data_IF_452319347161
#
_entry.id   IF_452319347161
#
_cell.length_a   1.000
_cell.length_b   1.000
_cell.length_c   1.000
_cell.angle_alpha   90.00
_cell.angle_beta   90.00
_cell.angle_gamma   90.00
#
_symmetry.space_group_name_H-M   'P 1'
#
loop_
_entity.id
_entity.type
_entity.pdbx_description
1 polymer ?
#
# COMPACT_ATOMS: atom_id res chain seq x y z
N UNK A 1 16.07 16.54 16.74
CA UNK A 1 15.91 16.61 15.49
C UNK A 1 15.57 17.85 14.01
N UNK A 2 16.27 18.00 13.25
CA UNK A 2 15.77 19.22 12.08
C UNK A 2 14.42 18.79 12.32
N UNK A 3 13.16 20.25 11.78
CA UNK A 3 11.64 19.52 11.97
C UNK A 3 11.54 19.23 10.48
N UNK A 4 10.93 18.48 10.03
CA UNK A 4 10.27 17.34 8.98
C UNK A 4 10.04 18.63 7.82
N UNK A 5 9.55 19.32 7.66
CA UNK A 5 9.63 20.75 7.07
C UNK A 5 10.89 20.73 6.36
N UNK A 6 11.96 21.41 7.59
CA UNK A 6 13.37 21.64 7.41
C UNK A 6 14.55 20.94 6.17
N UNK A 7 13.87 19.16 6.92
CA UNK A 7 14.23 18.12 5.73
C UNK A 7 13.96 17.96 4.80
N UNK A 8 12.33 18.30 4.23
CA UNK A 8 12.21 18.46 3.04
C UNK A 8 12.57 19.54 2.53
N UNK A 9 12.40 20.64 2.96
CA UNK A 9 12.98 21.61 1.96
C UNK A 9 14.58 21.53 1.73
N UNK A 10 15.59 20.90 2.82
CA UNK A 10 16.49 21.10 2.51
C UNK A 10 17.60 19.57 1.81
N UNK A 11 16.56 18.31 1.65
CA UNK A 11 16.60 17.24 0.86
C UNK A 11 16.64 17.87 -0.46
N UNK A 12 18.23 17.71 -1.66
CA UNK A 12 18.34 17.38 -2.77
C UNK A 12 17.36 16.54 -3.69
N UNK A 13 17.08 15.25 -2.91
CA UNK A 13 16.16 14.25 -3.28
C UNK A 13 15.38 13.53 -2.62
N UNK A 14 14.82 13.22 -2.85
CA UNK A 14 13.56 12.40 -1.93
C UNK A 14 13.43 10.46 -2.41
N UNK A 15 14.37 9.81 -2.36
CA UNK A 15 14.39 8.39 -2.38
C UNK A 15 13.08 7.65 -1.76
N UNK A 16 11.97 7.10 -2.76
CA UNK A 16 10.66 6.54 -2.22
C UNK A 16 10.53 5.07 -2.39
N UNK A 17 10.68 4.61 -1.45
CA UNK A 17 9.99 2.61 -1.57
C UNK A 17 8.78 2.69 -2.17
N UNK A 18 8.82 3.57 -3.15
CA UNK A 18 7.43 2.80 -4.13
C UNK A 18 7.45 2.65 -5.31
N UNK A 19 7.08 1.56 -6.08
CA UNK A 19 7.28 1.65 -7.36
C UNK A 19 6.18 2.06 -8.75
N UNK A 20 6.87 3.08 -9.37
CA UNK A 20 5.82 4.09 -10.01
C UNK A 20 4.56 3.26 -10.87
N UNK A 21 4.37 1.98 -10.71
CA UNK A 21 3.52 1.31 -11.83
C UNK A 21 2.45 0.99 -10.86
N UNK A 22 3.19 0.59 -9.60
CA UNK A 22 2.04 -0.01 -8.22
C UNK A 22 1.72 1.33 -7.57
N UNK A 23 1.80 2.10 -7.27
CA UNK A 23 1.39 3.23 -6.64
C UNK A 23 -0.87 3.45 -6.80
N UNK A 24 -1.17 3.86 -5.80
CA UNK A 24 -2.66 3.64 -6.14
C UNK A 24 -3.11 4.71 -6.56
N UNK A 25 -2.37 5.75 -6.90
CA UNK A 25 -3.12 7.13 -7.38
C UNK A 25 -2.34 7.61 -8.28
N UNK A 26 -1.94 8.23 -9.19
CA UNK A 26 -1.03 8.89 -10.31
C UNK A 26 -0.87 10.15 -9.88
N UNK A 27 -0.24 10.22 -8.65
CA UNK A 27 0.42 11.23 -8.01
C UNK A 27 1.16 12.11 -8.73
N UNK A 28 0.88 14.11 -8.58
CA UNK A 28 2.09 14.77 -9.29
C UNK A 28 3.02 14.65 -8.21
N UNK A 29 4.37 14.39 -8.49
CA UNK A 29 5.34 13.83 -7.28
C UNK A 29 6.66 14.83 -8.11
N UNK A 30 6.97 15.52 -7.04
CA UNK A 30 8.24 16.57 -7.77
C UNK A 30 9.19 15.63 -8.75
N UNK A 31 10.12 16.43 -9.63
CA UNK A 31 11.39 15.75 -10.37
C UNK A 31 12.12 15.33 -9.30
N UNK A 32 12.26 15.87 -8.07
CA UNK A 32 13.67 15.39 -7.29
C UNK A 32 12.68 13.99 -6.39
N UNK A 33 11.87 13.52 -7.23
CA UNK A 33 11.43 12.29 -6.22
C UNK A 33 11.93 11.13 -7.06
N UNK A 34 12.74 10.18 -6.69
CA UNK A 34 13.20 8.98 -6.92
C UNK A 34 12.37 7.97 -6.96
N UNK A 35 11.73 6.81 -7.27
CA UNK A 35 11.48 5.83 -6.94
C UNK A 35 12.40 4.87 -7.15
N UNK A 36 12.03 4.03 -5.90
CA UNK A 36 13.37 3.12 -5.35
C UNK A 36 12.54 1.71 -5.42
N UNK A 37 11.25 1.35 -5.13
CA UNK A 37 10.52 0.42 -4.20
C UNK A 37 10.93 -0.57 -4.80
N UNK A 38 11.04 -1.89 -4.25
CA UNK A 38 11.12 -3.02 -4.13
C UNK A 38 12.65 -3.32 -4.93
N UNK A 39 13.48 -2.43 -4.52
CA UNK A 39 15.10 -2.66 -4.40
C UNK A 39 15.39 -3.50 -3.24
N UNK A 40 14.76 -4.30 -3.09
CA UNK A 40 15.38 -5.59 -1.83
C UNK A 40 14.85 -7.16 -2.59
N UNK A 41 14.14 -7.05 -3.75
CA UNK A 41 13.55 -7.77 -5.03
C UNK A 41 15.34 -8.91 -5.63
N UNK A 42 14.64 -9.44 -5.46
CA UNK A 42 15.90 -10.81 -6.03
C UNK A 42 14.75 -11.74 -6.84
N UNK A 43 15.38 -12.38 -7.94
CA UNK A 43 15.15 -13.51 -8.16
C UNK A 43 14.93 -14.30 -7.67
N UNK A 44 13.84 -14.98 -7.51
CA UNK A 44 13.62 -16.46 -6.66
C UNK A 44 14.42 -17.72 -7.28
N UNK A 45 15.48 -17.98 -5.92
CA UNK A 45 16.29 -19.18 -6.44
C UNK A 45 15.40 -20.82 -6.08
N UNK A 46 16.14 -21.97 -6.88
CA UNK A 46 15.16 -22.76 -6.38
C UNK A 46 15.53 -23.29 -5.04
N UNK A 47 14.41 -23.46 -3.89
CA UNK A 47 14.74 -24.19 -2.55
C UNK A 47 15.37 -25.19 -2.69
N UNK A 48 16.48 -25.77 -1.77
CA UNK A 48 17.36 -26.82 -1.62
C UNK A 48 16.77 -27.30 -0.27
N UNK A 49 17.13 -29.02 -0.14
CA UNK A 49 17.46 -29.73 1.06
C UNK A 49 15.92 -30.13 1.66
N UNK A 50 15.85 -29.72 2.88
CA UNK A 50 14.44 -30.58 3.80
C UNK A 50 13.40 -29.57 3.25
N UNK A 51 13.85 -28.70 2.75
CA UNK A 51 12.43 -27.51 2.54
C UNK A 51 11.86 -27.55 1.18
N UNK A 52 12.66 -28.47 0.12
CA UNK A 52 12.46 -28.68 -1.26
C UNK A 52 11.54 -30.21 -1.24
N UNK A 53 12.08 -30.93 -0.15
CA UNK A 53 11.61 -32.15 -0.64
C UNK A 53 10.42 -31.92 0.36
N UNK A 54 10.01 -31.21 1.18
CA UNK A 54 8.66 -30.99 2.41
C UNK A 54 7.86 -30.50 1.04
N UNK A 55 8.30 -29.42 0.56
CA UNK A 55 7.40 -28.55 -0.45
C UNK A 55 6.58 -29.46 -2.00
N UNK A 56 7.50 -30.29 -1.87
CA UNK A 56 7.49 -31.37 -3.01
C UNK A 56 6.34 -32.58 -2.67
N UNK A 57 6.57 -33.21 -1.28
CA UNK A 57 5.87 -33.73 -0.74
C UNK A 57 4.15 -32.96 -0.28
N UNK A 58 3.57 -31.45 -0.54
CA UNK A 58 2.45 -31.15 -0.79
C UNK A 58 1.76 -31.71 -2.29
N UNK A 59 2.53 -32.57 -2.72
CA UNK A 59 1.53 -33.01 -4.24
C UNK A 59 1.17 -32.18 -4.91
N UNK A 60 0.22 -32.00 -5.66
CA UNK A 60 -0.43 -31.31 -6.97
C UNK A 60 -1.74 -30.16 -6.07
N UNK A 61 -1.88 -30.28 -4.94
CA UNK A 61 -2.60 -29.81 -3.96
C UNK A 61 -1.99 -28.40 -4.17
N UNK A 62 -0.58 -28.73 -3.72
CA UNK A 62 0.48 -27.08 -3.03
C UNK A 62 0.49 -27.29 -1.14
N UNK A 63 1.43 -26.07 -1.43
CA UNK A 63 1.10 -25.49 -0.37
C UNK A 63 0.75 -24.13 0.05
N UNK A 64 0.56 -23.84 1.18
CA UNK A 64 0.22 -22.62 1.94
C UNK A 64 1.41 -21.87 2.19
N UNK A 65 1.74 -20.52 2.35
CA UNK A 65 3.17 -20.36 2.82
C UNK A 65 2.24 -19.18 4.04
N UNK A 66 2.90 -19.08 5.37
CA UNK A 66 2.08 -17.93 6.39
C UNK A 66 3.18 -17.07 6.73
N UNK A 67 3.49 -16.14 7.29
CA UNK A 67 4.49 -15.07 7.85
C UNK A 67 3.84 -14.09 7.70
N UNK A 68 4.35 -13.44 9.70
CA UNK A 68 3.52 -11.72 9.62
C UNK A 68 4.78 -11.00 10.31
N UNK A 69 6.24 -11.31 9.60
CA UNK A 69 7.28 -10.58 9.49
C UNK A 69 7.85 -10.46 10.37
N UNK A 70 8.67 -9.86 11.30
CA UNK A 70 9.75 -10.08 11.78
C UNK A 70 8.71 -9.38 13.41
N UNK A 71 8.39 -8.10 13.30
CA UNK A 71 7.79 -7.67 14.54
C UNK A 71 6.64 -8.62 15.38
N UNK A 72 6.04 -9.64 14.62
CA UNK A 72 4.93 -10.27 15.42
C UNK A 72 5.86 -11.00 15.75
N UNK A 73 5.86 -11.44 16.68
CA UNK A 73 6.06 -13.31 17.83
C UNK A 73 4.91 -14.09 17.80
N UNK A 74 5.21 -15.41 16.96
CA UNK A 74 4.33 -16.55 17.54
C UNK A 74 3.86 -17.07 19.08
N UNK A 75 5.05 -16.42 19.41
CA UNK A 75 5.33 -17.41 21.13
C UNK A 75 4.48 -16.02 21.80
N UNK A 76 3.68 -14.69 21.54
CA UNK A 76 3.16 -14.05 22.14
C UNK A 76 1.71 -13.24 21.35
N UNK A 77 1.47 -14.40 21.19
CA UNK A 77 0.08 -14.57 20.29
C UNK A 77 -1.02 -14.93 21.23
N UNK A 78 -2.38 -14.17 21.65
CA UNK A 78 -3.02 -14.61 22.11
C UNK A 78 -3.66 -16.06 21.73
N UNK A 79 -4.09 -17.07 22.82
CA UNK A 79 -4.00 -18.02 22.47
C UNK A 79 -5.55 -18.39 22.13
N UNK A 80 -6.34 -17.25 22.11
CA UNK A 80 -7.88 -17.22 21.32
C UNK A 80 -7.30 -17.21 19.50
N UNK A 81 -6.59 -16.13 19.42
CA UNK A 81 -6.28 -16.28 17.56
C UNK A 81 -5.82 -17.39 17.37
N UNK A 82 -4.41 -17.94 18.16
CA UNK A 82 -3.64 -18.79 18.33
C UNK A 82 -4.69 -20.06 17.68
N UNK A 83 -5.66 -20.69 18.36
CA UNK A 83 -6.64 -21.51 18.46
C UNK A 83 -7.33 -21.17 16.77
N UNK A 84 -7.76 -20.32 16.68
CA UNK A 84 -8.22 -20.22 15.15
C UNK A 84 -7.77 -20.51 13.93
N UNK A 85 -6.36 -20.29 13.95
CA UNK A 85 -5.63 -21.00 12.98
C UNK A 85 -5.05 -22.33 12.92
N UNK A 86 -4.99 -22.53 14.47
CA UNK A 86 -4.68 -23.46 14.22
C UNK A 86 -5.67 -25.04 14.10
N UNK A 87 -7.36 -24.46 14.38
CA UNK A 87 -8.48 -25.27 13.80
C UNK A 87 -8.69 -25.27 12.24
N UNK A 88 -8.69 -23.86 12.06
CA UNK A 88 -8.36 -24.15 10.36
C UNK A 88 -7.47 -24.51 9.37
N UNK A 89 -6.44 -24.54 10.24
CA UNK A 89 -5.26 -25.42 9.57
C UNK A 89 -5.27 -26.98 9.28
N UNK A 90 -6.26 -27.32 10.92
CA UNK A 90 -6.80 -29.02 11.15
C UNK A 90 -7.72 -29.14 10.18
N UNK A 91 -8.29 -28.49 9.52
CA UNK A 91 -9.47 -28.62 8.54
C UNK A 91 -9.42 -28.42 7.44
N UNK A 92 -7.94 -28.19 6.52
CA UNK A 92 -7.77 -27.77 5.18
C UNK A 92 -6.76 -29.27 4.65
N UNK A 93 -7.13 -29.79 3.84
CA UNK A 93 -6.45 -30.44 3.28
C UNK A 93 -5.00 -30.09 2.45
N UNK A 94 -4.68 -29.20 3.04
CA UNK A 94 -3.02 -28.15 2.40
C UNK A 94 -1.97 -28.76 3.29
N UNK A 95 -0.92 -28.43 2.84
CA UNK A 95 0.43 -28.62 4.15
C UNK A 95 0.17 -26.27 4.07
N UNK A 96 0.97 -26.49 5.15
CA UNK A 96 0.91 -24.86 5.59
C UNK A 96 2.77 -24.94 6.70
N UNK A 97 3.54 -24.25 5.78
CA UNK A 97 4.55 -23.57 5.95
C UNK A 97 4.55 -22.36 7.32
N UNK A 98 4.33 -22.42 8.25
CA UNK A 98 4.32 -21.04 9.16
C UNK A 98 5.39 -20.90 9.83
N UNK A 99 5.91 -19.65 9.08
CA UNK A 99 7.02 -18.49 9.61
C UNK A 99 6.95 -18.65 11.47
N UNK A 100 7.42 -19.17 12.15
CA UNK A 100 6.95 -18.92 13.69
C UNK A 100 8.99 -18.69 14.24
N UNK A 101 8.63 -17.98 15.43
CA UNK A 101 10.00 -17.80 16.56
C UNK A 101 9.61 -19.46 17.47
N UNK A 102 8.91 -19.60 17.02
CA UNK A 102 8.75 -21.39 18.04
C UNK A 102 9.00 -22.16 17.16
N UNK A 103 9.85 -23.59 17.52
CA UNK A 103 10.01 -24.39 17.02
C UNK A 103 9.11 -25.73 16.90
N UNK A 104 8.28 -25.57 18.20
CA UNK A 104 7.28 -26.73 18.08
C UNK A 104 5.86 -25.86 19.33
N UNK A 105 4.96 -26.55 18.74
CA UNK A 105 3.71 -26.09 19.52
C UNK A 105 2.64 -27.45 19.52
N UNK A 106 2.24 -27.55 20.62
CA UNK A 106 1.57 -28.65 21.18
C UNK A 106 0.44 -29.38 20.59
N UNK A 107 -0.55 -28.28 19.88
CA UNK A 107 -1.87 -28.24 19.56
C UNK A 107 -1.22 -28.07 17.38
N UNK A 108 -0.19 -28.64 17.67
CA UNK A 108 0.10 -28.48 15.95
C UNK A 108 -0.42 -29.07 15.27
N UNK A 109 -0.88 -28.75 14.23
CA UNK A 109 -1.54 -29.92 13.14
C UNK A 109 -1.03 -30.30 12.19
N UNK A 110 -0.83 -32.06 12.09
CA UNK A 110 0.27 -32.74 11.18
C UNK A 110 0.22 -32.24 9.87
N UNK A 111 -0.20 -31.68 9.20
CA UNK A 111 -0.46 -30.62 7.58
C UNK A 111 0.67 -29.56 8.15
N UNK A 112 1.05 -28.85 9.53
CA UNK A 112 1.33 -27.64 9.59
C UNK A 112 2.97 -28.01 10.11
N UNK A 113 4.01 -27.27 9.12
CA UNK A 113 5.45 -27.18 9.86
C UNK A 113 5.78 -25.32 10.16
N UNK A 114 6.53 -25.64 11.30
CA UNK A 114 7.38 -24.33 12.17
C UNK A 114 8.10 -24.36 11.54
N UNK A 115 8.85 -23.16 11.37
CA UNK A 115 10.58 -22.43 11.19
C UNK A 115 10.62 -21.38 11.62
N UNK A 116 11.58 -21.15 11.99
CA UNK A 116 12.25 -20.11 12.23
C UNK A 116 12.72 -18.88 11.32
N UNK A 117 13.42 -19.52 10.48
CA UNK A 117 14.09 -18.98 9.13
C UNK A 117 13.41 -19.15 8.32
N UNK A 118 13.08 -18.48 7.25
CA UNK A 118 12.94 -19.05 5.74
C UNK A 118 13.25 -17.98 4.61
N UNK A 119 13.85 -18.43 3.42
CA UNK A 119 14.01 -18.39 2.53
C UNK A 119 12.85 -17.29 1.53
N UNK A 120 11.92 -16.90 2.22
CA UNK A 120 10.41 -15.74 1.86
C UNK A 120 10.43 -15.51 0.15
N UNK A 121 11.44 -15.01 -0.48
CA UNK A 121 11.51 -14.84 -1.73
C UNK A 121 11.45 -16.02 -2.76
N UNK A 122 12.06 -16.92 -2.47
CA UNK A 122 12.17 -17.97 -3.12
C UNK A 122 10.89 -19.29 -2.51
N UNK A 123 10.59 -19.25 -1.41
CA UNK A 123 9.28 -19.90 -1.26
C UNK A 123 8.09 -19.42 -1.83
N UNK A 124 7.88 -17.66 -2.78
CA UNK A 124 6.97 -17.09 -3.07
C UNK A 124 7.11 -17.28 -4.59
N UNK A 125 8.20 -17.35 -4.89
CA UNK A 125 8.73 -18.05 -6.36
C UNK A 125 8.57 -19.46 -6.27
N UNK A 126 8.02 -20.37 -5.66
CA UNK A 126 7.69 -21.86 -5.48
C UNK A 126 6.92 -21.82 -6.20
N UNK A 127 6.80 -22.63 -7.28
CA UNK A 127 5.59 -23.35 -8.28
C UNK A 127 4.79 -23.68 -7.50
N UNK A 128 4.96 -24.40 -6.46
CA UNK A 128 3.41 -25.63 -5.85
C UNK A 128 2.65 -24.32 -4.63
N UNK A 129 3.36 -23.19 -4.34
CA UNK A 129 2.97 -22.39 -3.72
C UNK A 129 1.58 -21.71 -3.88
N UNK A 130 0.55 -22.09 -3.20
CA UNK A 130 -0.88 -21.83 -3.89
C UNK A 130 -1.33 -20.42 -2.90
N UNK A 131 -0.69 -19.90 -2.21
CA UNK A 131 -1.28 -18.91 -1.08
C UNK A 131 -0.52 -18.39 -0.35
N UNK A 132 -0.50 -17.32 0.06
CA UNK A 132 0.11 -16.06 1.04
C UNK A 132 -0.47 -15.74 1.86
N UNK A 133 -0.37 -16.07 3.61
CA UNK A 133 -0.90 -15.67 4.18
C UNK A 133 -0.24 -14.25 5.07
N UNK A 134 -0.11 -13.20 5.50
CA UNK A 134 0.27 -12.04 5.39
C UNK A 134 -0.39 -11.39 6.43
N UNK A 135 0.34 -10.43 7.33
CA UNK A 135 -0.04 -9.86 7.93
C UNK A 135 -0.24 -8.18 7.23
N UNK A 136 0.78 -8.32 5.67
CA UNK A 136 0.27 -6.71 5.52
C UNK A 136 1.33 -5.91 4.66
N UNK A 137 2.70 -6.43 5.54
CA UNK A 137 3.67 -5.42 5.83
C UNK A 137 4.36 -4.80 4.12
N UNK A 138 4.44 -3.74 3.39
CA UNK A 138 5.00 -3.40 2.68
C UNK A 138 6.04 -4.32 1.61
N UNK A 139 6.54 -5.04 2.47
CA UNK A 139 7.99 -5.75 1.69
C UNK A 139 7.11 -7.16 1.68
N UNK A 140 6.78 -7.80 2.59
CA UNK A 140 5.79 -8.90 2.34
C UNK A 140 4.74 -8.86 1.03
N UNK A 141 4.13 -7.85 1.01
CA UNK A 141 3.15 -7.19 -0.28
C UNK A 141 4.05 -7.36 -1.81
N UNK A 142 5.14 -6.61 -1.25
CA UNK A 142 5.81 -6.31 -2.55
C UNK A 142 6.36 -7.60 -3.55
N UNK A 143 6.71 -8.56 -2.40
CA UNK A 143 7.52 -9.67 -3.11
C UNK A 143 6.73 -11.09 -3.14
N UNK A 144 5.12 -10.60 -2.71
CA UNK A 144 4.27 -11.52 -3.04
C UNK A 144 3.56 -11.09 -4.58
N UNK A 145 3.04 -9.89 -4.80
CA UNK A 145 2.73 -9.50 -6.35
C UNK A 145 3.77 -9.28 -7.18
N UNK A 146 5.57 -9.54 -6.21
CA UNK A 146 6.81 -9.98 -7.43
C UNK A 146 6.43 -10.90 -8.24
N UNK A 147 5.75 -12.31 -7.32
CA UNK A 147 6.08 -13.59 -7.54
C UNK A 147 4.35 -13.49 -8.56
N UNK A 148 3.65 -12.97 -8.71
CA UNK A 148 2.24 -13.21 -8.45
C UNK A 148 1.52 -14.13 -7.92
N UNK A 149 1.94 -14.03 -6.64
CA UNK A 149 1.56 -14.92 -5.48
C UNK A 149 0.27 -14.09 -5.10
N UNK A 150 -1.53 -15.04 -4.72
CA UNK A 150 -2.58 -14.65 -4.30
C UNK A 150 -2.16 -14.34 -2.79
N UNK A 151 -2.72 -12.95 -2.32
CA UNK A 151 -2.65 -12.76 -0.60
C UNK A 151 -4.13 -13.33 0.43
N UNK A 152 -3.43 -13.79 1.34
CA UNK A 152 -4.43 -13.73 2.54
C UNK A 152 -4.05 -12.83 3.50
N UNK A 153 -4.64 -11.72 3.85
CA UNK A 153 -4.14 -10.48 4.48
C UNK A 153 -4.67 -10.63 6.17
N UNK A 154 -4.08 -10.62 6.70
CA UNK A 154 -4.01 -10.86 8.67
C UNK A 154 -3.99 -9.24 9.39
N UNK A 155 -4.23 -8.07 8.76
CA UNK A 155 -3.58 -6.89 9.68
C UNK A 155 -3.52 -6.92 10.66
N UNK A 156 -2.39 -6.26 11.78
CA UNK A 156 -2.27 -6.18 12.42
C UNK A 156 -2.34 -4.81 13.79
N UNK A 157 -1.60 -3.85 12.86
CA UNK A 157 -1.27 -2.74 13.27
C UNK A 157 -0.60 -1.71 11.89
N UNK A 158 -0.86 -0.49 12.30
CA UNK A 158 -0.32 1.00 11.44
C UNK A 158 -0.46 0.40 9.55
N UNK A 159 0.40 0.51 8.93
CA UNK A 159 0.19 0.76 7.62
C UNK A 159 -0.27 -0.61 7.08
N UNK A 160 -0.29 -1.93 7.32
CA UNK A 160 -0.74 -2.90 7.38
C UNK A 160 -2.04 -2.88 6.66
N UNK A 161 -3.09 -2.55 7.24
CA UNK A 161 -4.65 -1.87 6.93
C UNK A 161 -4.79 -1.73 5.47
N UNK A 162 -4.05 -0.31 5.27
CA UNK A 162 -3.87 0.14 4.21
C UNK A 162 -3.07 -0.13 2.93
N UNK A 163 -2.24 -1.22 2.98
CA UNK A 163 -1.42 -1.93 2.41
C UNK A 163 -2.80 -3.07 1.86
N UNK A 164 -3.10 -3.47 2.57
CA UNK A 164 -4.52 -4.99 2.17
C UNK A 164 -5.56 -4.43 1.64
N UNK A 165 -6.14 -3.48 2.31
CA UNK A 165 -7.05 -2.30 1.59
C UNK A 165 -6.79 -2.20 0.20
N UNK A 166 -5.75 -2.33 -0.19
CA UNK A 166 -4.88 -1.75 -1.56
C UNK A 166 -4.38 -3.17 -2.57
N UNK A 167 -4.17 -4.09 -1.41
CA UNK A 167 -4.36 -6.04 -2.47
C UNK A 167 -6.16 -6.08 -2.78
N UNK A 168 -6.67 -5.85 -1.51
CA UNK A 168 -8.13 -6.45 -2.22
C UNK A 168 -8.42 -5.36 -3.05
N UNK A 169 -8.89 -4.28 -2.87
CA UNK A 169 -9.20 -3.27 -3.97
C UNK A 169 -8.99 -3.55 -5.81
N UNK A 170 -7.22 -4.12 -5.60
CA UNK A 170 -6.57 -4.27 -7.17
C UNK A 170 -6.80 -5.93 -7.08
N UNK A 171 -8.08 -6.61 -6.27
CA UNK A 171 -8.57 -7.75 -6.60
C UNK A 171 -7.27 -9.36 -6.64
N UNK A 172 -6.28 -8.49 -6.40
CA UNK A 172 -5.20 -9.63 -6.44
C UNK A 172 -4.82 -10.34 -4.57
N UNK A 173 -6.00 -10.49 -3.91
CA UNK A 173 -6.26 -10.91 -2.04
C UNK A 173 -7.08 -10.50 -1.53
N UNK A 174 -7.29 -11.00 -0.47
CA UNK A 174 -8.46 -10.45 0.60
C UNK A 174 -7.94 -10.20 1.43
N UNK A 175 -7.99 -9.22 2.81
CA UNK A 175 -8.33 -9.12 3.60
C UNK A 175 -9.31 -10.05 5.08
N UNK A 176 -8.85 -10.55 6.12
CA UNK A 176 -9.83 -10.77 6.83
C UNK A 176 -10.57 -9.37 7.71
N UNK A 177 -11.76 -9.93 8.38
CA UNK A 177 -12.65 -8.99 8.68
C UNK A 177 -12.39 -9.60 10.09
N UNK A 178 -11.63 -8.36 10.98
CA UNK A 178 -11.68 -8.74 12.52
C UNK A 178 -13.07 -8.70 13.44
N UNK A 179 -14.00 -8.55 12.79
CA UNK A 179 -15.46 -8.72 13.21
C UNK A 179 -15.81 -9.97 13.47
N UNK A 180 -14.68 -10.71 12.59
CA UNK A 180 -15.41 -12.18 12.66
C UNK A 180 -14.61 -13.24 12.20
N UNK A 181 -13.60 -12.79 12.63
CA UNK A 181 -12.27 -13.95 12.71
C UNK A 181 -12.84 -15.18 13.75
N UNK A 182 -13.20 -15.60 12.87
CA UNK A 182 -13.20 -17.28 13.54
C UNK A 182 -12.63 -18.32 12.53
N UNK A 183 -12.58 -19.86 12.96
CA UNK A 183 -11.53 -20.58 12.22
C UNK A 183 -12.39 -21.08 10.97
N UNK A 184 -14.05 -21.35 10.73
CA UNK A 184 -14.48 -20.85 9.89
C UNK A 184 -14.59 -20.28 8.68
N UNK A 185 -14.62 -18.76 9.12
CA UNK A 185 -14.36 -17.66 8.29
C UNK A 185 -13.31 -18.01 7.19
N UNK A 186 -12.00 -17.74 8.45
CA UNK A 186 -10.69 -17.85 7.77
C UNK A 186 -10.09 -19.18 6.95
N UNK A 187 -11.18 -20.23 7.21
CA UNK A 187 -10.70 -21.39 5.84
C UNK A 187 -11.69 -21.07 4.98
N UNK A 188 -13.07 -19.93 4.71
CA UNK A 188 -13.86 -20.02 3.82
C UNK A 188 -12.89 -18.68 3.09
N UNK A 189 -12.22 -18.31 3.14
CA UNK A 189 -11.52 -17.03 3.35
C UNK A 189 -10.09 -17.79 2.41
N UNK A 190 -9.67 -19.10 2.69
CA UNK A 190 -8.65 -19.30 2.42
C UNK A 190 -8.99 -20.25 1.25
N UNK A 191 -9.68 -20.82 1.41
CA UNK A 191 -10.49 -21.41 0.15
C UNK A 191 -11.01 -20.32 -1.17
N UNK A 192 -11.63 -19.36 -1.21
CA UNK A 192 -11.77 -18.23 -1.54
C UNK A 192 -10.55 -18.08 -2.50
N UNK A 193 -9.23 -17.01 -2.07
CA UNK A 193 -8.49 -16.82 -2.65
C UNK A 193 -7.43 -17.60 -2.90
N UNK A 194 -7.70 -18.86 -2.49
CA UNK A 194 -6.61 -20.09 -3.46
C UNK A 194 -7.79 -20.69 -4.76
N UNK A 195 -9.02 -20.50 -4.66
CA UNK A 195 -10.03 -21.21 -5.73
C UNK A 195 -10.39 -19.82 -6.76
N UNK A 196 -10.02 -19.05 -6.79
CA UNK A 196 -10.12 -17.46 -7.46
C UNK A 196 -9.10 -17.90 -8.27
N UNK A 197 -9.41 -18.03 -9.58
CA UNK A 197 -9.15 -17.78 -10.64
C UNK A 197 -8.56 -16.43 -11.12
N UNK A 198 -9.62 -15.64 -10.75
CA UNK A 198 -10.08 -14.00 -11.13
C UNK A 198 -8.35 -12.81 -10.31
N UNK A 199 -8.33 -13.84 -9.38
CA UNK A 199 -7.31 -12.77 -7.71
C UNK A 199 -5.73 -13.37 -8.66
N UNK A 200 -5.78 -15.41 -8.97
CA UNK A 200 -4.64 -15.49 -9.48
C UNK A 200 -4.30 -14.80 -10.62
N UNK A 201 -5.00 -14.66 -11.60
CA UNK A 201 -4.86 -13.85 -13.00
C UNK A 201 -4.50 -12.27 -12.78
N UNK A 202 -5.02 -11.92 -11.67
CA UNK A 202 -4.55 -10.54 -11.44
C UNK A 202 -3.47 -10.37 -10.70
N UNK A 203 -3.35 -11.26 -9.64
CA UNK A 203 -1.95 -11.53 -8.77
C UNK A 203 -0.55 -11.32 -10.33
N UNK A 204 -0.94 -11.90 -11.20
CA UNK A 204 0.43 -12.46 -12.19
C UNK A 204 0.04 -11.14 -13.52
N UNK A 205 -0.88 -10.42 -13.33
CA UNK A 205 -1.13 -9.35 -14.49
C UNK A 205 -0.08 -8.10 -14.34
N UNK A 206 -0.38 -7.93 -12.28
CA UNK A 206 0.79 -6.40 -11.80
C UNK A 206 1.88 -7.27 -11.82
N UNK A 207 2.17 -8.27 -11.40
CA UNK A 207 3.84 -9.15 -11.13
C UNK A 207 3.73 -8.35 -12.57
N UNK A 208 3.60 -8.92 -13.67
CA UNK A 208 4.31 -7.97 -14.92
C UNK A 208 4.55 -6.54 -15.13
N UNK A 209 3.46 -5.92 -14.72
CA UNK A 209 3.27 -4.27 -14.61
C UNK A 209 4.71 -3.67 -13.47
N UNK A 210 4.48 -4.37 -12.50
CA UNK A 210 5.40 -4.22 -11.61
C UNK A 210 7.37 -4.11 -11.89
N UNK A 211 7.18 -5.26 -12.78
CA UNK A 211 8.75 -5.74 -13.14
C UNK A 211 9.19 -4.98 -14.49
N UNK A 212 7.81 -4.60 -15.00
CA UNK A 212 8.04 -3.68 -16.10
C UNK A 212 9.01 -2.70 -15.99
N UNK A 213 9.94 -1.84 -15.76
CA UNK A 213 10.59 -0.95 -15.30
C UNK A 213 11.40 -0.69 -16.55
N UNK A 214 11.92 0.50 -16.98
CA UNK A 214 12.64 1.02 -18.19
C UNK A 214 14.32 0.82 -17.33
N UNK A 215 14.40 0.73 -16.22
CA UNK A 215 15.66 0.84 -15.17
C UNK A 215 15.23 0.55 -14.04
N UNK A 216 16.20 -0.52 -13.53
CA UNK A 216 15.90 -1.74 -12.38
C UNK A 216 16.01 0.08 -10.99
N UNK A 217 15.51 -0.47 -10.24
CA UNK A 217 15.26 0.39 -8.85
C UNK A 217 16.33 0.27 -8.41
N UNK A 218 17.67 -0.21 -8.26
CA UNK A 218 19.37 0.14 -7.81
C UNK A 218 19.77 0.72 -8.61
N UNK A 219 19.52 0.40 -9.77
CA UNK A 219 20.42 1.26 -11.23
C UNK A 219 19.70 2.60 -10.98
N UNK A 220 18.61 3.10 -10.81
CA UNK A 220 17.88 4.50 -11.10
C UNK A 220 18.28 5.23 -9.71
N UNK A 221 18.59 4.57 -8.75
CA UNK A 221 18.97 5.12 -7.19
C UNK A 221 20.36 5.50 -7.64
N UNK A 222 21.53 5.21 -7.84
CA UNK A 222 22.61 5.04 -8.09
C UNK A 222 22.75 5.94 -9.25
N UNK A 223 22.14 6.29 -10.23
CA UNK A 223 22.19 6.96 -11.17
C UNK A 223 21.87 8.67 -10.46
N UNK A 224 20.77 8.59 -9.56
CA UNK A 224 20.39 9.94 -9.24
C UNK A 224 21.15 10.45 -8.09
N UNK A 225 21.75 9.26 -6.81
CA UNK A 225 22.39 9.47 -5.77
C UNK A 225 24.34 10.49 -6.80
N UNK A 226 24.52 9.78 -7.74
CA UNK A 226 25.86 10.06 -8.53
C UNK A 226 25.73 11.31 -9.35
N UNK A 227 23.82 11.56 -10.10
CA UNK A 227 23.64 13.14 -10.39
C UNK A 227 23.76 13.95 -9.17
N UNK A 228 23.04 13.92 -8.04
CA UNK A 228 23.04 14.72 -6.88
C UNK A 228 24.70 15.43 -6.59
N UNK A 229 25.73 14.53 -6.79
CA UNK A 229 26.95 14.29 -6.17
C UNK A 229 27.84 15.44 -7.57
N UNK A 230 27.42 14.63 -8.46
CA UNK A 230 28.09 15.71 -9.68
C UNK A 230 28.08 16.99 -9.97
N UNK A 231 26.59 17.36 -9.51
CA UNK A 231 25.92 18.74 -9.19
C UNK A 231 26.01 19.35 -8.06
N UNK A 232 26.51 19.04 -7.20
CA UNK A 232 26.91 19.45 -6.03
C UNK A 232 25.01 19.70 -5.14
N UNK A 233 24.13 19.18 -5.64
CA UNK A 233 22.76 18.65 -5.21
C UNK A 233 21.89 18.45 -6.30
N UNK A 234 20.45 18.96 -6.18
CA UNK A 234 19.56 18.59 -7.10
C UNK A 234 18.28 19.86 -7.02
N UNK A 235 18.85 20.73 -6.42
CA UNK A 235 18.22 21.53 -6.34
C UNK A 235 17.08 22.36 -7.22
N UNK A 236 17.67 22.01 -8.78
CA UNK A 236 16.62 23.17 -9.55
C UNK A 236 15.78 21.83 -10.13
N UNK A 237 15.37 20.52 -9.68
CA UNK A 237 14.64 19.52 -9.61
C UNK A 237 13.43 19.82 -8.62
N UNK A 238 13.80 20.67 -7.74
CA UNK A 238 12.62 21.12 -6.95
C UNK A 238 11.66 21.76 -7.16
N UNK A 239 10.40 21.49 -6.92
CA UNK A 239 9.40 22.28 -7.41
C UNK A 239 9.34 23.70 -5.85
N UNK A 240 9.42 24.91 -7.25
CA UNK A 240 9.61 26.01 -6.44
C UNK A 240 8.39 26.35 -5.62
N UNK A 241 7.33 25.97 -5.79
CA UNK A 241 6.05 25.70 -5.22
C UNK A 241 6.36 25.18 -3.19
N UNK A 242 7.45 24.57 -3.51
CA UNK A 242 7.87 24.18 -1.97
C UNK A 242 8.19 25.37 -0.92
N UNK A 243 8.49 26.09 -1.52
CA UNK A 243 9.15 27.29 -0.68
C UNK A 243 8.09 28.71 -0.76
N UNK A 244 6.93 28.86 -1.04
CA UNK A 244 5.62 29.42 -1.25
C UNK A 244 5.25 29.28 0.04
N UNK A 245 4.63 30.54 0.47
CA UNK A 245 3.42 30.45 1.65
C UNK A 245 2.36 29.91 1.25
N UNK A 246 1.51 29.76 1.91
CA UNK A 246 -0.08 29.40 1.65
C UNK A 246 -0.36 30.10 0.71
N UNK A 247 -0.50 30.94 0.72
CA UNK A 247 -1.69 32.26 0.43
C UNK A 247 -0.73 32.30 -0.69
N UNK A 248 0.59 32.48 -1.21
CA UNK A 248 0.94 32.41 -2.71
C UNK A 248 0.47 31.35 -3.09
N UNK A 249 0.80 30.23 -2.67
CA UNK A 249 -0.02 28.92 -2.80
C UNK A 249 -1.22 28.55 -4.07
N UNK A 250 -2.06 29.61 -2.77
CA UNK A 250 -3.01 29.30 -3.42
C UNK A 250 -3.73 30.34 -4.59
N UNK A 251 -2.82 31.78 -4.39
CA UNK A 251 -3.26 32.71 -5.04
C UNK A 251 -4.39 33.39 -4.27
N UNK A 252 -4.59 33.37 -3.02
CA UNK A 252 -4.99 34.32 -2.25
C UNK A 252 -5.58 35.62 -2.19
N UNK A 253 -4.21 35.98 -3.00
CA UNK A 253 -4.79 37.99 -3.32
C UNK A 253 -5.50 37.91 -4.71
N UNK A 254 -6.29 37.31 -5.96
CA UNK A 254 -6.28 37.13 -6.44
C UNK A 254 -7.75 36.62 -6.56
N UNK A 255 -8.27 35.46 -5.22
CA UNK A 255 -9.42 35.26 -4.57
C UNK A 255 -9.92 36.49 -4.26
N UNK A 256 -9.13 37.21 -3.55
CA UNK A 256 -9.68 38.39 -3.11
C UNK A 256 -9.53 39.94 -3.81
N UNK A 257 -9.47 39.54 -5.14
CA UNK A 257 -9.60 40.64 -6.09
C UNK A 257 -10.84 40.03 -6.56
N UNK A 258 -11.09 38.86 -6.59
CA UNK A 258 -12.24 39.01 -7.46
C UNK A 258 -13.57 38.85 -6.52
N UNK A 259 -13.53 38.45 -5.05
CA UNK A 259 -14.41 38.46 -3.59
C UNK A 259 -14.67 39.86 -3.67
N UNK A 260 -13.71 41.22 -3.99
CA UNK A 260 -13.71 42.72 -3.99
C UNK A 260 -14.81 43.16 -5.56
N UNK A 261 -14.30 42.69 -6.26
CA UNK A 261 -15.30 42.67 -7.64
C UNK A 261 -16.17 43.02 -7.83
N UNK A 262 -16.73 41.33 -7.50
CA UNK A 262 -18.22 40.58 -7.18
C UNK A 262 -18.74 42.07 -6.12
N UNK A 263 -18.38 41.91 -5.30
CA UNK A 263 -19.01 43.32 -3.84
C UNK A 263 -19.34 44.09 -4.84
N UNK A 264 -18.62 45.10 -4.95
CA UNK A 264 -18.94 46.22 -5.46
C UNK A 264 -19.49 45.81 -6.94
N UNK A 265 -19.98 44.77 -7.70
CA UNK A 265 -21.13 44.94 -8.19
C UNK A 265 -22.31 44.25 -7.90
N UNK A 266 -22.40 44.01 -7.21
CA UNK A 266 -23.88 43.89 -6.08
C UNK A 266 -24.10 45.06 -5.45
N UNK A 267 -23.23 45.78 -4.84
CA UNK A 267 -23.13 47.03 -4.07
C UNK A 267 -24.08 48.08 -5.14
N UNK A 268 -23.62 47.69 -6.51
CA UNK A 268 -24.18 48.82 -7.71
C UNK A 268 -25.38 48.21 -8.26
N UNK A 269 -25.49 46.92 -8.09
CA UNK A 269 -26.40 46.47 -8.52
C UNK A 269 -28.14 47.08 -7.53
N UNK A 270 -27.88 47.21 -6.49
CA UNK A 270 -28.07 47.32 -4.97
C UNK A 270 -28.75 48.59 -5.09
N UNK A 271 -27.64 49.64 -5.03
CA UNK A 271 -28.02 51.33 -5.77
C UNK A 271 -28.98 51.45 -6.61
N UNK A 272 -28.74 50.58 -7.78
CA UNK A 272 -29.53 50.94 -9.07
C UNK A 272 -30.84 50.78 -8.66
N UNK A 273 -30.88 49.31 -8.22
CA UNK A 273 -32.59 48.57 -7.53
C UNK A 273 -33.10 49.79 -6.70
N UNK A 274 -32.31 50.18 -5.46
CA UNK A 274 -32.90 51.53 -4.75
C UNK A 274 -33.34 52.46 -5.13
N UNK A 275 -32.13 53.06 -6.07
CA UNK A 275 -32.81 54.01 -6.87
C UNK A 275 -34.21 54.00 -7.73
N UNK A 276 -34.45 52.94 -8.31
CA UNK A 276 -35.36 52.51 -9.40
C UNK A 276 -36.72 52.44 -8.34
N UNK A 277 -36.56 51.59 -7.54
CA UNK A 277 -37.70 52.05 -6.08
C UNK A 277 -37.74 53.57 -5.78
N UNK A 278 -36.90 53.74 -5.46
CA UNK A 278 -37.26 55.62 -4.94
C UNK A 278 -37.85 56.38 -5.95
N UNK A 279 -37.45 56.07 -7.34
CA UNK A 279 -38.32 57.02 -8.30
C UNK A 279 -39.36 56.54 -8.58
N UNK A 280 -39.86 55.02 -8.78
CA UNK A 280 -41.14 54.38 -8.61
C UNK A 280 -42.30 54.48 -7.32
N UNK A 281 -41.99 55.06 -6.41
CA UNK A 281 -42.44 55.35 -5.53
C UNK A 281 -43.39 56.72 -5.97
N UNK A 282 -44.59 56.53 -5.92
CA UNK A 282 -46.24 57.69 -6.11
C UNK A 282 -45.12 58.79 -4.86
N UNK A 283 -45.53 59.48 -6.02
CA UNK A 283 -45.43 61.44 -4.61
C UNK A 283 -46.75 61.53 -3.84
N UNK A 284 -46.94 61.33 -2.51
CA UNK A 284 -48.21 61.83 -2.06
C UNK A 284 -48.77 62.97 -2.46
N UNK A 285 -49.80 62.92 -3.18
CA UNK A 285 -50.20 64.43 -3.54
C UNK A 285 -50.77 64.63 -2.37
N UNK A 286 -50.18 65.96 -1.81
CA UNK A 286 -51.16 66.24 -0.80
C UNK A 286 -52.67 66.85 -1.25
N UNK A 287 -53.73 66.37 -0.70
CA UNK A 287 -55.17 66.70 -1.17
C UNK A 287 -55.09 68.26 -0.15
N UNK A 288 -55.45 69.17 -0.96
CA UNK A 288 -55.58 70.60 -0.13
C UNK A 288 -57.19 69.98 0.29
#
# INVERSE_FOLDING_TARGET
MPHLLDIAHNSSLFIANSIRTMDPVGQPVGQNVVYAGGIHLKDAKPLTGDLEEWAQSSGEAGFIYMSFGSLVKTSEMPEEYRQVFIKAFSSIDLKVLWKSDQETMADLPDNVQLRKWLPQQDILGHPKLRLFITHGGLHSTTEAVNNGVPVLGVPLFGDQFSNLAQVQNRGWGKAIDWNNFTADAFVESIHEVINSQSMKKEAVRLSKIMRDQIISSKDNVNYWVDYAIRHKGAYHLKCPATYMSWYRLYNADVWLSFAVVLALSLYLQYLMLRTCYRCLRPTKQKTE
#
